data_IF_202601842680
#
_entry.id   IF_202601842680
#
_cell.length_a   1.000
_cell.length_b   1.000
_cell.length_c   1.000
_cell.angle_alpha   90.00
_cell.angle_beta   90.00
_cell.angle_gamma   90.00
#
_symmetry.space_group_name_H-M   'P 1'
#
loop_
_entity.id
_entity.type
_entity.pdbx_description
1 polymer ?
#
# COMPACT_ATOMS: atom_id res chain seq x y z
N UNK A 1 -16.37 -17.50 23.54
CA UNK A 1 -14.64 -17.32 23.21
C UNK A 1 -13.84 -18.40 23.88
N UNK A 2 -13.93 -18.92 25.09
CA UNK A 2 -13.23 -20.57 25.62
C UNK A 2 -13.50 -21.17 24.40
N UNK A 3 -14.81 -21.63 23.68
CA UNK A 3 -15.11 -22.29 23.10
C UNK A 3 -14.77 -22.04 21.82
N UNK A 4 -14.22 -21.03 21.19
CA UNK A 4 -13.53 -20.98 19.82
C UNK A 4 -11.50 -20.90 20.11
N UNK A 5 -11.48 -20.42 21.28
CA UNK A 5 -10.18 -21.13 22.01
C UNK A 5 -9.20 -22.77 21.94
N UNK A 6 -10.53 -23.20 22.60
CA UNK A 6 -10.92 -24.78 22.51
C UNK A 6 -10.55 -25.22 21.12
N UNK A 7 -11.51 -25.05 20.05
CA UNK A 7 -11.48 -25.40 18.88
C UNK A 7 -10.17 -25.02 18.00
N UNK A 8 -9.83 -23.95 17.99
CA UNK A 8 -8.61 -23.27 17.24
C UNK A 8 -7.66 -24.12 18.01
N UNK A 9 -7.81 -24.27 19.46
CA UNK A 9 -5.70 -25.08 19.87
C UNK A 9 -6.20 -26.76 19.58
N UNK A 10 -7.72 -27.27 19.25
CA UNK A 10 -7.75 -28.56 18.95
C UNK A 10 -7.34 -28.67 17.86
N UNK A 11 -7.48 -27.50 16.54
CA UNK A 11 -7.28 -27.64 15.13
C UNK A 11 -5.57 -27.70 15.12
N UNK A 12 -5.38 -26.37 15.97
CA UNK A 12 -3.99 -26.49 15.66
C UNK A 12 -2.94 -27.74 16.37
N UNK A 13 -3.40 -28.87 17.04
CA UNK A 13 -2.77 -29.87 17.74
C UNK A 13 -3.00 -30.58 16.78
N UNK A 14 -4.39 -30.89 16.05
CA UNK A 14 -5.07 -31.59 15.38
C UNK A 14 -3.61 -31.73 13.79
N UNK A 15 -3.49 -30.45 13.54
CA UNK A 15 -2.56 -29.96 12.45
C UNK A 15 -0.54 -30.31 12.54
N UNK A 16 -0.76 -29.89 13.93
CA UNK A 16 0.84 -30.64 14.09
C UNK A 16 1.06 -32.18 14.44
N UNK A 17 -0.38 -32.78 14.53
CA UNK A 17 -0.03 -34.50 14.41
C UNK A 17 -0.23 -34.97 13.55
N UNK A 18 -0.73 -34.75 12.54
CA UNK A 18 -0.86 -35.18 11.33
C UNK A 18 -0.29 -34.52 9.89
N UNK A 19 0.66 -34.66 10.38
CA UNK A 19 2.47 -34.46 9.77
C UNK A 19 2.60 -35.48 8.50
N UNK A 20 2.11 -36.70 8.53
CA UNK A 20 2.17 -38.01 7.39
C UNK A 20 1.02 -37.81 6.17
N UNK A 21 0.47 -36.83 5.84
CA UNK A 21 -0.68 -36.61 5.12
C UNK A 21 -0.29 -35.52 4.32
N UNK A 22 0.03 -36.20 3.09
CA UNK A 22 0.76 -35.28 2.07
C UNK A 22 -0.50 -34.08 1.31
N UNK A 23 -1.70 -34.30 1.50
CA UNK A 23 -2.69 -33.35 0.81
C UNK A 23 -3.59 -32.62 2.41
N UNK A 24 -2.81 -32.92 3.52
CA UNK A 24 -3.06 -32.17 4.49
C UNK A 24 -1.80 -30.92 4.76
N UNK A 25 -0.80 -31.17 4.26
CA UNK A 25 0.15 -30.28 4.03
C UNK A 25 0.07 -29.77 2.95
N UNK A 26 -0.48 -30.07 1.95
CA UNK A 26 -0.52 -28.85 1.05
C UNK A 26 -1.73 -27.77 1.11
N UNK A 27 -2.60 -27.78 1.97
CA UNK A 27 -3.46 -27.46 2.38
C UNK A 27 -2.82 -26.23 3.63
N UNK A 28 -2.02 -26.85 4.33
CA UNK A 28 -1.79 -26.23 5.47
C UNK A 28 -0.35 -25.76 4.60
N UNK A 29 0.15 -25.59 3.61
CA UNK A 29 1.00 -25.01 2.96
C UNK A 29 -0.22 -23.21 2.58
N UNK A 30 -1.30 -23.80 1.88
CA UNK A 30 -2.37 -22.55 1.46
C UNK A 30 -2.49 -21.85 2.17
N UNK A 31 -2.58 -22.46 4.28
CA UNK A 31 -3.06 -22.01 4.91
C UNK A 31 -2.38 -21.07 5.78
N UNK A 32 -0.58 -21.37 5.36
CA UNK A 32 0.06 -20.87 6.30
C UNK A 32 1.48 -20.22 5.22
N UNK A 33 0.88 -19.78 3.68
CA UNK A 33 1.44 -19.37 2.53
C UNK A 33 2.33 -18.17 3.00
N UNK A 34 2.28 -17.29 4.28
CA UNK A 34 2.67 -16.28 4.40
C UNK A 34 3.74 -16.50 5.83
N UNK A 35 3.86 -17.94 6.63
CA UNK A 35 5.08 -17.62 8.06
C UNK A 35 6.45 -17.75 6.93
N UNK A 36 6.71 -17.97 6.04
CA UNK A 36 8.04 -18.26 5.42
C UNK A 36 8.16 -16.64 4.16
N UNK A 37 7.56 -15.92 4.43
CA UNK A 37 8.23 -14.69 3.37
C UNK A 37 8.33 -14.00 4.61
N UNK A 38 8.72 -13.76 5.95
CA UNK A 38 9.80 -13.31 6.84
C UNK A 38 11.21 -13.06 6.13
N UNK A 39 11.44 -13.51 5.17
CA UNK A 39 12.84 -13.35 4.41
C UNK A 39 12.24 -12.05 3.83
N UNK A 40 12.33 -10.39 4.70
CA UNK A 40 12.89 -9.46 3.88
C UNK A 40 13.91 -9.16 5.04
N UNK A 41 14.82 -9.94 6.05
CA UNK A 41 15.35 -9.72 6.97
C UNK A 41 16.74 -10.21 6.71
N UNK A 42 16.78 -10.65 5.30
CA UNK A 42 18.41 -10.37 4.53
C UNK A 42 18.47 -8.56 4.24
N UNK A 43 19.55 -7.93 4.44
CA UNK A 43 19.69 -6.67 3.58
C UNK A 43 19.68 -6.95 2.56
N UNK A 44 19.07 -6.14 1.19
CA UNK A 44 19.72 -7.02 0.00
C UNK A 44 20.79 -5.95 -0.29
N UNK A 45 21.69 -6.54 -0.61
CA UNK A 45 23.04 -5.57 -0.55
C UNK A 45 23.07 -4.23 -1.27
N UNK A 46 23.65 -3.22 -0.75
CA UNK A 46 23.47 -1.80 -0.91
C UNK A 46 23.81 -1.67 -2.63
N UNK A 47 22.91 -0.79 -3.10
CA UNK A 47 23.06 -1.56 -4.59
C UNK A 47 24.59 -0.76 -5.19
N UNK A 48 25.28 -1.54 -6.07
CA UNK A 48 26.40 -0.73 -6.43
C UNK A 48 26.39 0.67 -6.85
N UNK A 49 26.91 1.47 -7.35
CA UNK A 49 27.49 3.09 -7.80
C UNK A 49 26.62 2.43 -9.22
N UNK A 50 27.39 1.85 -9.86
CA UNK A 50 27.29 1.37 -11.12
C UNK A 50 25.88 0.58 -11.75
N UNK A 51 24.88 -0.05 -10.15
CA UNK A 51 23.59 -0.59 -10.43
C UNK A 51 22.22 0.60 -10.49
N UNK A 52 23.29 1.92 -9.56
CA UNK A 52 22.67 3.01 -9.36
C UNK A 52 22.53 3.82 -10.81
N UNK A 53 23.67 3.91 -11.26
CA UNK A 53 23.35 4.89 -12.74
C UNK A 53 22.94 3.68 -13.63
N UNK A 54 22.79 2.72 -13.85
CA UNK A 54 21.92 1.61 -14.90
C UNK A 54 20.38 2.29 -14.80
N UNK A 55 20.32 1.93 -13.17
CA UNK A 55 18.47 2.35 -12.54
C UNK A 55 18.45 3.68 -13.33
N UNK A 56 19.08 5.01 -13.29
CA UNK A 56 18.99 6.15 -13.53
C UNK A 56 18.87 6.03 -14.83
N UNK A 57 19.51 5.43 -15.56
CA UNK A 57 19.78 5.40 -17.28
C UNK A 57 18.17 4.95 -17.74
N UNK A 58 17.48 4.52 -17.12
CA UNK A 58 16.15 3.88 -17.88
C UNK A 58 15.07 4.52 -17.03
N UNK A 59 15.34 5.84 -15.87
CA UNK A 59 14.26 6.39 -15.30
C UNK A 59 13.75 7.53 -16.24
N UNK A 60 12.53 7.68 -15.72
CA UNK A 60 12.05 9.10 -16.33
C UNK A 60 11.50 9.88 -15.07
N UNK A 61 11.66 11.34 -15.56
CA UNK A 61 11.90 12.58 -14.81
C UNK A 61 10.26 12.79 -14.39
N UNK A 62 10.30 12.67 -12.54
CA UNK A 62 9.23 13.50 -11.57
C UNK A 62 8.60 14.34 -12.37
N UNK A 63 7.10 14.59 -12.63
CA UNK A 63 6.41 15.89 -13.04
C UNK A 63 6.81 16.79 -11.28
N UNK A 64 6.59 17.56 -11.88
CA UNK A 64 7.02 19.00 -10.43
C UNK A 64 6.12 18.65 -9.18
N UNK A 65 5.04 18.77 -9.87
CA UNK A 65 4.26 18.11 -8.49
C UNK A 65 4.28 16.98 -7.63
N UNK A 66 4.86 15.80 -8.69
CA UNK A 66 5.03 14.82 -7.79
C UNK A 66 6.23 14.57 -6.85
N UNK A 67 7.45 15.20 -7.67
CA UNK A 67 8.72 15.42 -6.98
C UNK A 67 8.38 16.14 -5.73
N UNK A 68 7.50 17.41 -5.81
CA UNK A 68 7.08 18.23 -4.38
C UNK A 68 6.57 17.40 -3.57
N UNK A 69 5.63 16.94 -4.01
CA UNK A 69 4.96 15.39 -2.89
C UNK A 69 5.86 14.70 -2.46
N UNK A 70 6.73 13.81 -2.84
CA UNK A 70 7.99 13.12 -2.66
C UNK A 70 8.55 13.69 -1.30
N UNK A 71 9.47 14.95 -1.93
CA UNK A 71 10.32 15.84 -1.33
C UNK A 71 8.99 16.24 0.01
N UNK A 72 7.95 16.33 -0.05
CA UNK A 72 7.08 17.15 1.50
C UNK A 72 7.07 15.44 1.66
N UNK A 73 7.00 14.49 1.58
CA UNK A 73 7.32 12.97 2.63
C UNK A 73 8.40 12.81 2.79
N UNK A 74 9.42 12.98 2.44
CA UNK A 74 10.76 12.32 2.92
C UNK A 74 11.39 13.20 3.93
N UNK A 75 10.57 14.66 4.21
CA UNK A 75 10.51 15.45 5.25
C UNK A 75 10.42 15.37 6.39
N UNK A 76 9.09 14.44 6.35
CA UNK A 76 8.41 14.11 7.44
C UNK A 76 9.19 13.09 8.24
N UNK A 77 10.30 12.39 7.70
CA UNK A 77 11.58 11.62 8.66
C UNK A 77 12.51 12.45 9.38
N UNK A 78 12.24 13.93 9.06
CA UNK A 78 13.02 14.58 10.00
C UNK A 78 14.46 14.92 9.21
N UNK A 79 15.26 14.07 8.37
CA UNK A 79 16.56 14.25 7.51
C UNK A 79 16.03 15.56 6.76
N UNK A 80 17.01 16.49 6.72
CA UNK A 80 17.32 17.59 5.85
C UNK A 80 17.40 17.35 4.32
N UNK A 81 16.36 16.67 4.12
CA UNK A 81 16.07 16.49 2.31
C UNK A 81 15.80 18.12 1.75
N UNK A 82 16.67 17.98 0.72
CA UNK A 82 16.60 19.35 -0.29
C UNK A 82 16.31 19.40 -1.76
N UNK A 83 15.35 19.65 -2.23
CA UNK A 83 15.71 20.14 -3.35
C UNK A 83 16.26 20.54 -4.43
N UNK A 84 16.28 19.60 -5.58
CA UNK A 84 17.90 19.67 -6.58
C UNK A 84 17.94 21.29 -6.79
N UNK A 85 16.80 22.42 -7.34
CA UNK A 85 16.97 23.36 -7.69
C UNK A 85 17.60 24.28 -6.39
N UNK A 86 17.66 23.49 -5.41
CA UNK A 86 17.70 24.88 -3.96
C UNK A 86 19.19 25.04 -3.60
N UNK A 87 20.20 26.17 -4.92
CA UNK A 87 21.47 26.32 -4.62
C UNK A 87 21.79 27.56 -3.96
N UNK A 88 22.63 27.23 -3.51
CA UNK A 88 23.85 26.69 -3.24
C UNK A 88 23.69 24.76 -2.34
N UNK A 89 24.44 23.91 -2.92
CA UNK A 89 24.82 22.75 -2.45
C UNK A 89 25.30 22.61 -1.13
N UNK A 90 25.32 22.50 0.52
CA UNK A 90 26.57 22.08 0.69
C UNK A 90 27.02 21.27 0.59
N UNK A 91 28.41 20.56 0.66
CA UNK A 91 29.26 19.23 0.27
C UNK A 91 28.69 18.15 1.13
N UNK A 92 28.40 18.31 2.63
CA UNK A 92 27.54 17.61 2.94
C UNK A 92 26.22 17.28 3.44
N UNK A 93 25.38 17.87 2.01
CA UNK A 93 24.17 17.95 1.84
C UNK A 93 24.13 17.15 0.77
N UNK A 94 24.95 16.72 -0.33
CA UNK A 94 25.14 16.36 -1.78
C UNK A 94 24.01 14.65 -1.33
N UNK A 95 24.19 14.48 -0.27
CA UNK A 95 23.40 13.04 -0.15
C UNK A 95 21.82 13.28 0.44
N UNK A 96 21.75 14.41 0.86
CA UNK A 96 20.32 14.21 0.76
C UNK A 96 19.35 15.31 -0.09
N UNK A 97 19.94 15.32 -1.24
CA UNK A 97 19.58 15.38 -2.23
C UNK A 97 18.17 15.01 -3.15
N UNK A 98 17.47 15.04 -3.10
CA UNK A 98 16.08 13.96 -3.84
C UNK A 98 16.69 13.93 -5.34
N UNK A 99 16.85 13.05 -5.59
CA UNK A 99 16.48 12.81 -7.72
C UNK A 99 15.44 12.73 -8.19
N UNK A 100 15.45 13.63 -9.57
CA UNK A 100 14.58 14.09 -10.44
C UNK A 100 13.90 13.43 -11.19
N UNK A 101 14.56 11.95 -11.26
CA UNK A 101 14.10 11.03 -12.12
C UNK A 101 14.13 9.72 -11.33
N UNK A 102 12.98 8.88 -11.71
CA UNK A 102 12.52 7.79 -10.33
C UNK A 102 12.31 6.47 -11.52
N UNK A 103 12.76 5.26 -11.35
CA UNK A 103 12.16 4.07 -12.40
C UNK A 103 10.59 4.14 -11.66
N UNK A 104 10.01 4.23 -12.68
CA UNK A 104 8.32 3.59 -12.76
C UNK A 104 8.19 2.36 -13.37
N UNK A 105 6.91 1.85 -12.73
CA UNK A 105 6.88 0.50 -12.72
C UNK A 105 5.51 0.42 -12.86
N UNK A 106 4.92 -0.34 -14.00
CA UNK A 106 3.19 -0.56 -14.22
C UNK A 106 2.55 -1.69 -12.84
N UNK A 107 3.58 -2.16 -12.48
CA UNK A 107 3.23 -3.20 -10.99
C UNK A 107 4.37 -3.63 -10.61
N UNK A 108 4.56 -4.05 -9.06
CA UNK A 108 5.66 -4.35 -8.11
C UNK A 108 4.73 -5.38 -6.92
N UNK A 109 5.85 -6.11 -6.79
CA UNK A 109 5.70 -6.82 -5.98
C UNK A 109 6.39 -6.82 -4.32
N UNK A 110 5.44 -6.31 -3.39
CA UNK A 110 4.87 -6.38 -2.34
C UNK A 110 4.75 -7.56 -0.81
N UNK A 111 5.74 -8.37 -0.32
CA UNK A 111 4.80 -9.02 0.26
C UNK A 111 4.12 -10.38 0.04
N UNK A 112 4.76 -10.92 -1.51
CA UNK A 112 4.34 -11.66 -1.88
C UNK A 112 2.79 -11.36 -2.70
N UNK A 113 2.58 -10.17 -3.01
CA UNK A 113 1.55 -9.51 -3.55
C UNK A 113 1.75 -8.55 -4.45
N UNK A 114 0.91 -8.62 -5.62
CA UNK A 114 1.50 -8.38 -6.20
C UNK A 114 -0.03 -6.97 -6.63
N UNK A 115 0.85 -5.71 -6.78
CA UNK A 115 0.36 -4.38 -6.52
C UNK A 115 0.46 -3.52 -8.03
N UNK A 116 -0.52 -3.09 -8.52
CA UNK A 116 -0.04 -2.05 -9.95
C UNK A 116 -1.07 -1.26 -9.48
N UNK A 117 -0.80 -0.24 -10.98
CA UNK A 117 -0.98 1.02 -10.90
C UNK A 117 -2.73 0.89 -11.74
N UNK A 118 -3.20 2.22 -11.53
CA UNK A 118 -4.55 1.94 -11.73
C UNK A 118 -5.02 1.67 -13.49
N UNK A 119 -3.76 2.18 -14.11
CA UNK A 119 -3.55 2.80 -15.32
C UNK A 119 -3.66 0.42 -16.13
N UNK A 120 -2.86 -0.08 -15.42
CA UNK A 120 -2.65 -1.00 -15.74
C UNK A 120 -3.41 -2.56 -14.95
N UNK A 121 -4.12 -2.09 -13.97
CA UNK A 121 -4.83 -3.39 -13.75
C UNK A 121 -5.83 -2.80 -12.11
N UNK A 122 -7.09 -2.54 -12.65
CA UNK A 122 -8.25 -1.81 -11.44
C UNK A 122 -8.41 -2.42 -10.46
N UNK A 123 -8.31 -3.72 -10.59
CA UNK A 123 -8.54 -4.86 -8.89
C UNK A 123 -7.65 -4.92 -8.24
N UNK A 124 -6.18 -4.87 -8.88
CA UNK A 124 -5.03 -4.74 -8.13
C UNK A 124 -4.31 -3.15 -7.07
N UNK A 125 -4.62 -2.00 -7.88
CA UNK A 125 -4.17 -0.65 -7.71
C UNK A 125 -5.31 -0.51 -6.45
N UNK A 126 -6.38 -0.71 -6.07
CA UNK A 126 -7.45 -0.52 -4.71
C UNK A 126 -6.56 -1.06 -3.75
N UNK A 127 -6.10 -0.26 -2.78
CA UNK A 127 -5.49 -1.17 -1.59
C UNK A 127 -6.17 -0.12 0.02
N UNK A 128 -5.82 -0.74 0.71
CA UNK A 128 -6.13 -0.18 2.56
C UNK A 128 -4.64 0.32 2.87
N UNK A 129 -4.19 1.23 3.05
CA UNK A 129 -2.81 1.90 3.76
C UNK A 129 -3.15 3.01 4.60
N UNK A 130 -2.15 2.97 5.68
CA UNK A 130 -1.52 3.70 6.57
C UNK A 130 -1.29 5.14 6.26
N UNK A 131 -1.56 6.16 6.91
CA UNK A 131 -1.20 7.52 7.04
C UNK A 131 0.73 7.09 7.64
N UNK A 132 1.49 8.14 7.51
CA UNK A 132 3.29 8.63 7.73
C UNK A 132 3.16 7.93 8.97
N UNK A 133 2.29 8.26 10.04
CA UNK A 133 2.19 7.89 11.82
C UNK A 133 2.13 6.61 11.69
N UNK A 134 2.04 6.06 10.55
CA UNK A 134 0.80 4.42 11.17
C UNK A 134 0.17 4.23 12.15
N UNK A 135 -1.17 5.38 12.28
CA UNK A 135 -1.80 5.31 13.01
C UNK A 135 -3.17 5.09 12.64
N UNK A 136 -3.66 5.86 11.48
CA UNK A 136 -4.70 5.68 10.88
C UNK A 136 -4.81 5.52 9.48
N UNK A 137 -5.89 4.11 9.16
CA UNK A 137 -5.55 3.44 7.91
C UNK A 137 -6.55 4.44 6.68
N UNK A 138 -6.36 4.35 5.56
CA UNK A 138 -7.35 4.92 4.29
C UNK A 138 -7.49 4.05 3.65
N UNK A 139 -7.89 4.20 2.34
CA UNK A 139 -8.09 3.27 1.46
C UNK A 139 -7.87 3.97 0.47
N UNK A 140 -7.21 3.80 -1.15
CA UNK A 140 -7.40 4.88 -2.46
C UNK A 140 -6.84 3.62 -3.29
N UNK A 141 -6.46 4.81 -4.34
CA UNK A 141 -5.68 3.72 -5.36
C UNK A 141 -4.33 3.87 -6.09
N UNK A 142 -3.75 3.42 -6.23
CA UNK A 142 -2.59 3.50 -7.08
C UNK A 142 -2.59 4.23 -8.36
N UNK A 143 -1.78 5.50 -8.43
CA UNK A 143 -1.70 6.28 -9.60
C UNK A 143 -0.63 5.50 -10.17
N UNK A 144 0.96 5.86 -9.31
CA UNK A 144 2.00 5.44 -9.91
C UNK A 144 2.79 5.04 -8.92
N UNK A 145 3.93 4.09 -9.28
CA UNK A 145 4.83 2.81 -8.66
C UNK A 145 6.55 3.82 -8.74
N UNK A 146 7.15 3.74 -7.83
CA UNK A 146 8.47 4.50 -8.24
C UNK A 146 9.41 3.65 -7.82
N UNK A 147 10.84 3.92 -7.82
CA UNK A 147 11.75 2.77 -6.96
C UNK A 147 12.81 4.50 -7.28
N UNK A 148 13.26 4.47 -6.26
CA UNK A 148 14.13 5.94 -5.93
C UNK A 148 15.65 5.26 -4.85
N UNK A 149 16.65 5.51 -5.60
CA UNK A 149 17.75 5.35 -5.36
C UNK A 149 17.99 6.58 -4.22
N UNK A 150 18.19 6.36 -2.99
CA UNK A 150 18.14 7.08 -1.66
C UNK A 150 19.72 7.01 -0.77
N UNK A 151 20.48 7.35 -0.66
CA UNK A 151 21.56 7.37 0.57
C UNK A 151 21.99 5.74 0.41
N UNK A 152 22.05 5.17 -1.11
CA UNK A 152 22.74 4.35 -1.79
C UNK A 152 21.57 2.88 -1.04
N UNK A 153 20.44 3.06 -0.95
CA UNK A 153 19.26 2.22 -0.77
C UNK A 153 18.27 2.36 -1.79
N UNK A 154 17.87 1.55 -2.92
CA UNK A 154 16.69 1.92 -3.16
C UNK A 154 15.26 1.64 -2.54
N UNK A 155 14.61 2.61 -2.78
CA UNK A 155 13.22 2.98 -1.39
C UNK A 155 12.29 2.79 -2.58
N UNK A 156 11.03 2.17 -2.21
CA UNK A 156 10.25 1.57 -2.84
C UNK A 156 8.93 3.05 -2.53
N UNK A 157 7.97 3.50 -3.49
CA UNK A 157 7.17 4.12 -3.13
C UNK A 157 5.98 4.56 -3.92
N UNK A 158 4.83 4.31 -3.43
CA UNK A 158 3.51 4.79 -4.31
C UNK A 158 2.42 5.95 -4.30
N UNK A 159 2.27 6.57 -5.40
CA UNK A 159 1.42 8.06 -5.37
C UNK A 159 -0.29 7.04 -5.27
N UNK A 160 -0.36 7.60 -4.51
CA UNK A 160 -2.09 7.37 -4.22
C UNK A 160 -3.29 8.59 -3.83
N UNK A 161 -3.93 8.09 -4.93
CA UNK A 161 -5.62 8.74 -5.12
C UNK A 161 -6.01 8.21 -3.56
N UNK A 162 -6.11 8.80 -2.45
CA UNK A 162 -7.16 8.25 -1.59
C UNK A 162 -8.54 8.69 -1.86
N UNK A 163 -9.31 7.42 -1.54
CA UNK A 163 -10.41 7.41 -1.86
C UNK A 163 -11.50 8.63 -0.94
N UNK A 164 -12.35 9.55 -1.67
CA UNK A 164 -13.02 10.38 -0.93
C UNK A 164 -14.07 9.93 -0.11
N UNK A 165 -14.14 10.54 1.37
CA UNK A 165 -15.19 10.03 1.73
C UNK A 165 -16.44 10.73 2.16
N UNK A 166 -17.84 10.26 1.91
CA UNK A 166 -19.04 10.71 2.02
C UNK A 166 -19.24 11.56 3.44
N UNK A 167 -20.31 12.75 3.06
CA UNK A 167 -20.67 13.44 4.19
C UNK A 167 -21.32 12.32 5.24
N UNK A 168 -21.01 12.51 6.56
CA UNK A 168 -21.68 11.68 7.41
C UNK A 168 -23.27 11.20 7.14
N UNK A 169 -23.98 11.90 6.92
CA UNK A 169 -25.13 11.53 6.68
C UNK A 169 -25.85 10.37 5.84
N UNK A 170 -24.96 10.83 4.70
CA UNK A 170 -24.98 10.00 3.52
C UNK A 170 -24.57 8.96 3.72
N UNK A 171 -23.03 8.74 4.67
CA UNK A 171 -23.14 7.48 5.02
C UNK A 171 -23.71 6.55 6.38
N UNK A 172 -24.52 7.31 6.82
CA UNK A 172 -25.49 6.58 7.46
C UNK A 172 -26.89 6.06 6.63
N UNK A 173 -26.93 6.44 5.77
CA UNK A 173 -27.90 5.80 4.65
C UNK A 173 -27.52 4.22 4.25
N UNK A 174 -26.14 3.92 4.19
CA UNK A 174 -25.91 2.82 3.66
C UNK A 174 -25.96 1.87 5.27
N UNK A 175 -26.18 0.39 4.44
CA UNK A 175 -26.57 -0.66 5.78
C UNK A 175 -25.42 -0.76 6.35
N UNK A 176 -24.21 0.08 6.16
CA UNK A 176 -22.53 -1.03 6.44
C UNK A 176 -22.22 -0.46 8.10
N UNK A 177 -23.05 0.54 7.91
CA UNK A 177 -22.90 1.79 9.22
C UNK A 177 -23.36 1.07 11.02
N UNK A 178 -24.17 0.01 10.57
CA UNK A 178 -24.70 -0.60 11.67
C UNK A 178 -23.84 -2.41 11.44
N UNK A 179 -23.33 -2.18 10.82
CA UNK A 179 -22.46 -3.52 10.05
C UNK A 179 -21.35 -3.40 10.66
N UNK A 180 -20.12 -3.63 10.98
CA UNK A 180 -18.43 -2.93 10.96
C UNK A 180 -17.73 -4.25 10.82
N UNK A 181 -18.61 -5.17 10.82
CA UNK A 181 -17.94 -7.02 10.59
C UNK A 181 -17.57 -7.15 8.85
N UNK A 182 -18.35 -6.43 7.94
CA UNK A 182 -18.23 -6.34 6.77
C UNK A 182 -17.24 -5.99 6.19
N UNK A 183 -16.48 -4.81 6.88
CA UNK A 183 -15.67 -4.13 7.01
C UNK A 183 -15.58 -3.18 5.18
N UNK A 184 -17.13 -2.82 5.31
CA UNK A 184 -16.85 -2.33 3.77
C UNK A 184 -17.67 -0.91 4.30
N UNK A 185 -16.92 0.31 3.61
CA UNK A 185 -17.73 1.74 3.97
C UNK A 185 -17.32 2.40 2.63
N UNK A 186 -18.58 3.13 2.52
CA UNK A 186 -19.26 3.92 1.45
C UNK A 186 -18.53 5.15 0.96
N UNK A 187 -17.58 5.51 -0.15
CA UNK A 187 -16.75 6.42 -0.29
C UNK A 187 -17.99 7.10 -1.59
N UNK A 188 -17.32 8.52 -1.96
CA UNK A 188 -17.74 9.12 -3.51
C UNK A 188 -16.86 8.49 -4.54
N UNK A 189 -17.55 8.18 -5.17
CA UNK A 189 -17.04 7.59 -6.80
C UNK A 189 -16.14 8.37 -7.45
N UNK A 190 -16.73 10.12 -7.57
CA UNK A 190 -15.53 10.84 -7.72
C UNK A 190 -14.07 11.11 -7.15
N UNK A 191 -13.05 11.09 -8.04
CA UNK A 191 -11.46 10.86 -7.54
C UNK A 191 -11.25 11.57 -6.63
N UNK A 192 -10.58 12.03 -5.18
CA UNK A 192 -9.93 13.08 -4.70
C UNK A 192 -8.83 13.47 -5.52
N UNK A 193 -9.21 14.93 -5.30
CA UNK A 193 -7.97 15.85 -5.50
C UNK A 193 -6.97 15.82 -5.37
N UNK A 194 -6.88 15.07 -3.45
CA UNK A 194 -5.77 14.43 -2.88
C UNK A 194 -4.81 13.74 -3.52
N UNK A 195 -3.27 13.68 -3.33
CA UNK A 195 -2.38 13.18 -3.71
C UNK A 195 -1.64 12.86 -2.54
N UNK A 196 -0.69 11.22 -2.27
CA UNK A 196 -0.16 11.44 -1.37
C UNK A 196 0.94 10.25 -1.78
N UNK A 197 2.32 10.49 -1.42
CA UNK A 197 3.12 9.46 -1.40
C UNK A 197 3.57 8.82 0.16
N UNK A 198 3.26 7.26 -0.12
CA UNK A 198 3.21 6.12 0.84
C UNK A 198 4.88 5.25 0.39
N UNK A 199 5.24 4.98 1.44
CA UNK A 199 6.32 3.63 1.33
C UNK A 199 5.90 2.35 1.21
N UNK A 200 5.97 1.46 0.75
CA UNK A 200 5.39 0.07 0.37
C UNK A 200 5.21 -0.55 1.84
N UNK A 201 5.99 -0.25 3.01
CA UNK A 201 5.61 -0.49 4.34
C UNK A 201 4.64 -0.38 5.47
N UNK A 202 4.00 0.99 4.27
CA UNK A 202 2.39 1.65 4.92
C UNK A 202 1.59 0.99 4.35
N UNK A 203 1.52 -0.07 3.06
CA UNK A 203 0.63 -0.64 2.24
C UNK A 203 0.40 -1.88 3.14
N UNK A 204 -1.06 -1.84 3.83
CA UNK A 204 -1.84 -3.11 4.39
C UNK A 204 -2.10 -3.94 3.58
N UNK A 205 -3.00 -3.89 2.72
CA UNK A 205 -3.94 -4.93 1.81
C UNK A 205 -4.55 -4.29 0.28
N UNK A 206 -4.80 -5.43 -0.15
CA UNK A 206 -5.95 -4.79 -1.43
C UNK A 206 -7.05 -4.58 -0.34
N UNK A 207 -7.80 -3.50 -1.19
CA UNK A 207 -9.33 -3.66 -0.90
C UNK A 207 -10.10 -3.56 -2.28
N UNK A 208 -11.06 -4.02 -2.00
CA UNK A 208 -12.20 -4.93 -3.02
C UNK A 208 -13.04 -3.44 -3.28
N UNK A 209 -13.22 -2.89 -4.74
CA UNK A 209 -13.73 -1.44 -4.61
C UNK A 209 -14.83 -1.92 -5.67
N UNK A 210 -16.05 -1.87 -5.37
CA UNK A 210 -17.61 -1.87 -6.26
C UNK A 210 -18.46 -0.54 -6.34
N UNK A 211 -18.32 -0.65 -7.75
CA UNK A 211 -19.34 0.92 -7.98
C UNK A 211 -20.87 1.00 -7.61
N UNK A 212 -21.60 1.53 -7.23
CA UNK A 212 -22.74 1.76 -7.35
C UNK A 212 -23.24 3.11 -8.01
N UNK A 213 -24.32 2.83 -8.76
CA UNK A 213 -25.03 4.02 -9.33
C UNK A 213 -26.02 4.96 -8.46
N UNK A 214 -25.52 6.01 -8.82
CA UNK A 214 -27.04 7.09 -8.18
C UNK A 214 -28.32 6.37 -7.79
N UNK A 215 -28.70 7.03 -6.87
CA UNK A 215 -30.03 6.17 -6.17
C UNK A 215 -29.62 4.92 -5.05
N UNK A 216 -28.53 4.50 -5.37
CA UNK A 216 -28.18 3.27 -4.50
C UNK A 216 -28.53 4.13 -2.57
N UNK A 217 -29.23 3.24 -2.27
CA UNK A 217 -29.54 3.84 -0.72
C UNK A 217 -29.75 5.23 -0.76
N UNK A 218 -30.27 5.54 -1.42
CA UNK A 218 -31.27 7.17 -1.33
C UNK A 218 -30.07 8.41 -1.42
N UNK A 219 -29.03 7.95 -2.01
CA UNK A 219 -28.00 8.73 -2.07
C UNK A 219 -27.90 9.37 -3.55
N UNK A 220 -27.88 10.23 -4.03
CA UNK A 220 -28.27 11.08 -5.37
C UNK A 220 -26.87 10.89 -6.45
N UNK A 221 -25.97 10.31 -6.08
CA UNK A 221 -24.63 10.18 -7.01
C UNK A 221 -23.93 9.50 -6.50
N UNK A 222 -23.08 8.60 -8.03
CA UNK A 222 -22.10 7.83 -7.52
C UNK A 222 -21.27 7.37 -6.18
N UNK A 223 -21.39 6.39 -5.80
CA UNK A 223 -20.56 6.04 -4.90
C UNK A 223 -19.82 4.64 -5.16
N UNK A 224 -18.74 4.37 -4.27
CA UNK A 224 -18.37 3.11 -4.03
C UNK A 224 -18.49 2.13 -3.02
N UNK A 225 -18.41 1.36 -2.70
CA UNK A 225 -18.50 0.19 -1.76
C UNK A 225 -17.03 -0.14 -1.86
N UNK A 226 -16.14 0.06 -0.78
CA UNK A 226 -14.95 -0.44 -0.55
C UNK A 226 -14.69 -1.37 0.71
N UNK A 227 -14.87 -2.52 0.17
CA UNK A 227 -14.27 -3.54 1.09
C UNK A 227 -13.07 -4.11 1.73
N UNK A 228 -12.45 -3.64 3.28
CA UNK A 228 -10.95 -3.86 3.48
C UNK A 228 -11.18 -5.17 4.17
N UNK A 229 -12.03 -6.40 3.91
CA UNK A 229 -11.93 -7.30 4.31
C UNK A 229 -10.73 -8.39 4.42
N UNK A 230 -10.06 -8.30 2.83
CA UNK A 230 -8.61 -8.93 2.67
C UNK A 230 -7.35 -8.46 3.56
N UNK A 231 -7.55 -7.53 4.23
CA UNK A 231 -6.61 -7.44 5.67
C UNK A 231 -7.10 -8.28 7.05
N UNK A 232 -6.10 -9.06 6.61
CA UNK A 232 -6.37 -10.56 7.65
C UNK A 232 -5.93 -10.16 9.03
N UNK A 233 -5.14 -9.26 9.40
CA UNK A 233 -4.39 -8.99 10.35
C UNK A 233 -3.33 -9.61 10.52
N UNK A 234 -2.24 -10.08 9.16
CA UNK A 234 -1.14 -10.44 9.11
C UNK A 234 -0.21 -9.63 8.67
N UNK A 235 0.75 -9.46 9.48
CA UNK A 235 1.63 -8.79 9.12
C UNK A 235 2.85 -9.99 9.48
#
# INVERSE_FOLDING_TARGET
MLQQFCRRGRIDALLHDGTDDAELARLLDLLHLDASQDEQTHPRPAPTSTQIAEMLRDADDLSASEYGLLLAHLRKDGQPWRDRTAYPHPLAAAEFIVPSAAVVHSECNFFGRTFSCARSHDGNSAIEFYNYERTTSYTGVIEALWDIPLRGVVRSFALVRPHKPLPHHEELKGPFHARHRFRVRLVAADPSEELIVIEHAQIIAHAVVYPRPAGTYGINHKILAVCTALNRGRR
#
